data_IF_798044524420
#
_entry.id   IF_798044524420
#
_cell.length_a   1.000
_cell.length_b   1.000
_cell.length_c   1.000
_cell.angle_alpha   90.00
_cell.angle_beta   90.00
_cell.angle_gamma   90.00
#
_symmetry.space_group_name_H-M   'P 1'
#
loop_
_entity.id
_entity.type
_entity.pdbx_description
1 polymer ?
#
# COMPACT_ATOMS: atom_id res chain seq x y z
N UNK A 1 -0.38 -3.01 1.78
CA UNK A 1 -1.41 -2.58 1.11
C UNK A 1 -2.62 -3.28 1.37
N UNK A 2 -3.88 -3.06 1.37
CA UNK A 2 -5.21 -3.55 1.19
C UNK A 2 -5.26 -5.01 0.44
N UNK A 3 -6.03 -5.79 0.70
CA UNK A 3 -6.20 -7.24 -0.15
C UNK A 3 -7.20 -8.00 -0.03
N UNK A 4 -7.99 -8.30 -0.90
CA UNK A 4 -9.05 -8.69 -1.13
C UNK A 4 -9.45 -9.50 -2.56
N UNK A 5 -10.18 -10.07 -2.45
CA UNK A 5 -10.56 -11.08 -3.57
C UNK A 5 -10.93 -10.17 -5.15
N UNK A 6 -11.56 -9.00 -4.97
CA UNK A 6 -12.13 -8.19 -5.59
C UNK A 6 -10.66 -7.39 -6.58
N UNK A 7 -9.77 -7.44 -6.02
CA UNK A 7 -8.16 -6.39 -6.12
C UNK A 7 -7.39 -7.44 -6.11
N UNK A 8 -7.44 -8.44 -5.97
CA UNK A 8 -6.27 -9.80 -5.68
C UNK A 8 -5.21 -9.05 -7.35
N UNK A 9 -6.03 -9.52 -8.60
CA UNK A 9 -5.04 -8.92 -9.77
C UNK A 9 -4.63 -7.67 -9.76
N UNK A 10 -4.89 -6.67 -9.48
CA UNK A 10 -4.33 -5.77 -9.12
C UNK A 10 -2.87 -5.73 -8.10
N UNK A 11 -3.18 -6.22 -7.17
CA UNK A 11 -2.05 -6.30 -6.10
C UNK A 11 -0.90 -7.31 -6.55
N UNK A 12 -1.59 -8.75 -7.69
CA UNK A 12 -0.43 -9.55 -7.75
C UNK A 12 0.34 -8.24 -9.05
N UNK A 13 -0.15 -7.61 -9.51
CA UNK A 13 0.02 -6.59 -10.86
C UNK A 13 1.40 -5.75 -9.69
N UNK A 14 0.65 -4.71 -8.88
CA UNK A 14 1.81 -4.13 -7.90
C UNK A 14 2.64 -5.20 -7.27
N UNK A 15 3.01 -6.18 -6.72
CA UNK A 15 3.96 -6.68 -6.50
C UNK A 15 4.38 -7.43 -7.40
N UNK A 16 4.25 -7.59 -8.27
CA UNK A 16 4.82 -7.89 -9.87
C UNK A 16 6.48 -6.70 -10.28
N UNK A 17 5.14 -5.91 -10.10
CA UNK A 17 6.04 -4.93 -10.40
C UNK A 17 7.56 -4.32 -9.65
N UNK A 18 7.17 -4.26 -8.05
CA UNK A 18 7.71 -3.90 -7.05
C UNK A 18 8.99 -5.20 -7.26
N UNK A 19 8.55 -6.70 -7.20
CA UNK A 19 9.75 -7.44 -7.66
C UNK A 19 10.57 -7.01 -8.99
N UNK A 20 10.31 -6.83 -10.13
CA UNK A 20 10.95 -6.49 -11.19
C UNK A 20 11.46 -5.08 -11.49
N UNK A 21 11.68 -3.99 -10.28
CA UNK A 21 11.87 -2.79 -10.62
C UNK A 21 12.75 -2.32 -9.11
N UNK A 22 13.13 -3.51 -8.53
CA UNK A 22 13.56 -3.46 -7.10
C UNK A 22 15.24 -3.82 -7.22
N UNK A 23 15.80 -2.86 -6.73
CA UNK A 23 17.79 -2.86 -6.72
C UNK A 23 17.80 -4.89 -6.15
N UNK A 24 17.14 -4.70 -5.00
CA UNK A 24 17.31 -6.18 -4.33
C UNK A 24 15.59 -6.63 -3.44
N UNK A 25 15.15 -7.08 -4.63
CA UNK A 25 13.88 -7.86 -4.49
C UNK A 25 13.89 -8.91 -2.85
N UNK A 26 14.54 -9.19 -2.35
CA UNK A 26 14.92 -9.99 -1.17
C UNK A 26 14.90 -9.40 0.29
N UNK A 27 15.10 -7.76 -0.14
CA UNK A 27 14.85 -7.06 1.02
C UNK A 27 13.09 -6.37 1.43
N UNK A 28 11.91 -7.16 0.71
CA UNK A 28 11.09 -6.45 0.86
C UNK A 28 10.50 -7.29 1.46
N UNK A 29 9.44 -6.79 2.30
CA UNK A 29 8.81 -7.30 3.31
C UNK A 29 7.06 -6.76 2.91
N UNK A 30 6.35 -7.65 2.58
CA UNK A 30 4.94 -7.22 2.18
C UNK A 30 4.00 -7.46 3.44
N UNK A 31 3.39 -6.46 3.63
CA UNK A 31 1.80 -6.31 4.91
C UNK A 31 1.23 -6.14 4.35
N UNK A 32 0.09 -6.74 3.87
CA UNK A 32 -1.62 -7.08 3.56
C UNK A 32 -2.30 -7.33 4.90
N UNK A 33 -3.48 -6.40 4.30
CA UNK A 33 -4.68 -6.21 5.61
C UNK A 33 -5.57 -6.65 4.65
N UNK A 34 -6.31 -7.73 5.67
CA UNK A 34 -7.63 -8.01 4.69
C UNK A 34 -9.15 -8.15 5.59
N UNK A 35 -9.97 -7.99 5.24
CA UNK A 35 -11.59 -7.69 6.26
C UNK A 35 -12.15 -9.16 6.39
N UNK A 36 -12.11 -9.90 5.52
CA UNK A 36 -12.39 -11.06 5.30
C UNK A 36 -11.97 -12.30 5.64
N UNK A 37 -12.73 -13.49 5.57
CA UNK A 37 -12.34 -14.89 6.35
C UNK A 37 -11.16 -15.66 4.76
N UNK A 38 -11.47 -14.47 4.02
CA UNK A 38 -10.92 -15.08 2.40
C UNK A 38 -9.14 -15.28 2.75
N UNK A 39 -8.83 -14.43 3.56
CA UNK A 39 -6.82 -15.02 3.92
C UNK A 39 -6.10 -16.22 3.39
N UNK A 40 -6.69 -17.33 3.97
CA UNK A 40 -5.86 -18.58 3.81
C UNK A 40 -6.29 -18.26 1.76
N UNK A 41 -7.18 -18.04 1.23
CA UNK A 41 -7.15 -18.37 -0.39
C UNK A 41 -6.55 -17.60 -0.55
N UNK A 42 -6.45 -16.11 -0.28
CA UNK A 42 -5.42 -15.30 -1.10
C UNK A 42 -4.28 -15.39 -0.53
N UNK A 43 -4.02 -16.15 -0.11
CA UNK A 43 -2.30 -16.18 0.52
C UNK A 43 -1.72 -17.62 -0.32
N UNK A 44 -2.52 -18.46 -0.17
CA UNK A 44 -2.92 -19.65 -1.49
C UNK A 44 -2.27 -19.16 -2.68
N UNK A 45 -3.04 -17.81 -3.43
CA UNK A 45 -3.56 -17.21 -4.52
C UNK A 45 -1.51 -16.82 -4.85
N UNK A 46 -1.45 -15.98 -3.81
CA UNK A 46 -0.16 -14.78 -4.03
C UNK A 46 1.07 -16.01 -3.56
N UNK A 47 0.86 -17.12 -2.92
CA UNK A 47 1.93 -17.84 -2.31
C UNK A 47 1.86 -18.73 -3.41
N UNK A 48 1.88 -18.98 -4.48
CA UNK A 48 1.69 -20.08 -5.84
C UNK A 48 2.17 -19.03 -6.83
N UNK A 49 2.22 -17.71 -6.89
CA UNK A 49 2.99 -17.34 -7.93
C UNK A 49 4.15 -16.75 -6.84
N UNK A 50 3.83 -16.24 -6.05
CA UNK A 50 5.63 -15.59 -5.93
C UNK A 50 6.20 -16.34 -4.29
N UNK A 51 6.33 -17.68 -4.18
CA UNK A 51 7.17 -18.43 -3.82
C UNK A 51 7.84 -18.19 -2.05
N UNK A 52 8.47 -17.31 -2.81
CA UNK A 52 9.93 -16.73 -2.51
C UNK A 52 9.40 -15.46 -1.34
N UNK A 53 7.96 -15.01 -1.55
CA UNK A 53 7.83 -13.69 -0.91
C UNK A 53 7.58 -13.30 0.33
N UNK A 54 8.32 -12.74 0.99
CA UNK A 54 8.22 -12.78 2.42
C UNK A 54 6.61 -11.77 2.58
N UNK A 55 5.54 -12.46 2.97
CA UNK A 55 4.28 -11.69 3.36
C UNK A 55 3.86 -12.30 4.28
N UNK A 56 3.27 -10.90 5.00
CA UNK A 56 2.29 -11.26 6.14
C UNK A 56 0.62 -11.03 5.37
N UNK A 57 -0.47 -11.59 5.81
CA UNK A 57 -1.75 -11.29 6.32
C UNK A 57 -2.16 -10.79 7.24
N UNK A 58 -2.92 -9.51 7.62
CA UNK A 58 -3.18 -9.57 8.96
C UNK A 58 -4.62 -8.90 9.01
N UNK A 59 -5.61 -9.81 9.88
CA UNK A 59 -6.99 -9.14 9.83
C UNK A 59 -6.95 -7.66 10.29
N UNK A 60 -8.27 -7.24 9.26
CA UNK A 60 -8.67 -5.74 9.72
C UNK A 60 -10.08 -6.04 10.38
N UNK A 61 -10.01 -5.91 11.52
CA UNK A 61 -11.61 -5.89 12.59
C UNK A 61 -12.35 -4.39 11.73
N UNK A 62 -13.42 -4.97 11.08
CA UNK A 62 -14.37 -4.10 10.47
C UNK A 62 -15.09 -3.57 11.32
N UNK A 63 -15.53 -3.80 12.64
CA UNK A 63 -16.50 -2.94 13.61
C UNK A 63 -15.46 -1.89 13.78
N UNK A 64 -14.65 -1.78 14.12
CA UNK A 64 -13.86 -0.89 14.45
C UNK A 64 -14.27 0.74 13.26
N UNK A 65 -14.70 0.23 12.26
CA UNK A 65 -15.16 1.67 11.38
C UNK A 65 -16.95 0.98 10.80
N UNK A 66 -17.43 -0.03 11.18
CA UNK A 66 -18.78 -0.03 10.69
C UNK A 66 -19.53 1.16 11.00
N UNK A 67 -19.75 1.58 11.94
CA UNK A 67 -20.58 2.66 12.70
C UNK A 67 -19.99 3.95 12.82
N UNK A 68 -19.23 4.42 11.84
CA UNK A 68 -18.68 5.62 11.23
C UNK A 68 -18.52 5.59 9.82
N UNK A 69 -19.18 4.64 8.77
CA UNK A 69 -19.19 4.76 7.91
C UNK A 69 -20.57 5.06 7.49
N UNK A 70 -21.05 6.24 6.93
CA UNK A 70 -21.92 6.87 6.49
C UNK A 70 -22.61 6.36 5.05
N UNK A 71 -23.56 5.66 4.71
CA UNK A 71 -24.31 5.04 3.27
C UNK A 71 -23.86 6.22 2.45
N UNK A 72 -23.23 6.21 1.33
CA UNK A 72 -22.77 6.37 0.34
C UNK A 72 -23.42 5.86 -1.24
N UNK A 73 -23.76 7.14 -2.04
CA UNK A 73 -24.43 6.64 -3.67
C UNK A 73 -23.70 5.66 -4.26
N UNK A 74 -22.28 5.36 -4.04
CA UNK A 74 -21.10 4.23 -4.11
C UNK A 74 -21.09 3.95 -2.86
N UNK A 75 -21.56 2.38 -3.09
CA UNK A 75 -21.40 1.38 -2.15
C UNK A 75 -20.21 0.92 -2.24
N UNK A 76 -19.38 1.00 -3.13
CA UNK A 76 -17.52 0.88 -2.98
C UNK A 76 -17.07 1.65 -2.10
N UNK A 77 -17.45 2.93 -1.88
CA UNK A 77 -17.09 3.65 -0.67
C UNK A 77 -17.68 3.48 0.55
N UNK A 78 -18.32 2.47 0.58
CA UNK A 78 -19.13 2.01 2.04
C UNK A 78 -17.96 0.92 2.50
N UNK A 79 -16.97 0.51 1.97
CA UNK A 79 -16.34 -0.81 1.89
C UNK A 79 -15.40 -0.06 2.96
N UNK A 80 -15.52 -1.25 4.41
CA UNK A 80 -14.54 -1.42 5.71
C UNK A 80 -13.18 -0.80 4.92
N UNK A 81 -12.43 -1.82 4.12
CA UNK A 81 -11.14 -2.06 3.81
C UNK A 81 -10.80 -0.42 3.23
N UNK A 82 -11.61 0.39 2.90
CA UNK A 82 -11.42 1.57 2.77
C UNK A 82 -10.56 2.67 3.55
N UNK A 83 -10.86 2.21 4.81
CA UNK A 83 -10.04 2.41 5.95
C UNK A 83 -8.92 2.25 6.78
N UNK A 84 -8.34 1.04 6.43
CA UNK A 84 -7.57 0.30 7.78
C UNK A 84 -6.14 1.25 7.05
N UNK A 85 -5.59 2.35 6.52
CA UNK A 85 -4.60 3.46 6.07
C UNK A 85 -4.56 3.86 7.63
N UNK A 86 -5.88 4.30 7.97
CA UNK A 86 -5.71 4.96 9.61
C UNK A 86 -5.16 3.87 10.66
N UNK A 87 -5.38 2.93 10.52
CA UNK A 87 -5.40 1.74 11.21
C UNK A 87 -4.08 0.89 11.49
N UNK A 88 -3.30 1.51 11.07
CA UNK A 88 -1.67 1.09 10.24
C UNK A 88 -1.00 0.93 11.95
N UNK A 89 -0.86 1.36 12.67
CA UNK A 89 0.24 1.68 13.58
C UNK A 89 -0.35 0.59 15.13
N UNK A 90 -1.81 0.46 14.93
CA UNK A 90 -2.55 -1.18 15.78
C UNK A 90 -2.34 -2.09 14.99
N UNK A 91 -2.05 -2.36 13.95
CA UNK A 91 -2.15 -3.76 13.07
C UNK A 91 -0.90 -4.24 12.43
N UNK A 92 0.39 -3.48 12.23
CA UNK A 92 1.15 -3.78 12.23
C UNK A 92 2.45 -3.90 13.31
N UNK A 93 3.43 -4.95 13.34
CA UNK A 93 3.85 -5.39 14.61
C UNK A 93 4.68 -4.20 14.89
N UNK A 94 4.93 -3.91 16.54
CA UNK A 94 5.09 -2.72 17.02
C UNK A 94 6.80 -3.01 16.17
N UNK A 95 7.85 -3.86 16.18
CA UNK A 95 9.15 -4.20 15.60
C UNK A 95 9.25 -3.21 14.23
N UNK A 96 8.37 -3.58 13.57
CA UNK A 96 7.86 -2.30 12.42
C UNK A 96 8.59 -0.86 12.59
N UNK A 97 9.17 -0.83 12.26
CA UNK A 97 9.39 0.94 12.31
C UNK A 97 8.98 1.85 11.18
N UNK A 98 9.29 1.51 9.91
CA UNK A 98 8.41 2.45 9.08
C UNK A 98 8.04 1.25 7.75
N UNK A 99 7.10 2.02 7.09
CA UNK A 99 6.33 1.39 6.10
C UNK A 99 5.99 2.41 4.89
N UNK A 100 6.18 1.81 3.87
CA UNK A 100 5.30 2.51 2.51
C UNK A 100 3.85 1.96 2.17
N UNK A 101 2.95 2.19 2.47
CA UNK A 101 1.64 2.44 2.22
C UNK A 101 1.41 2.17 0.69
N UNK A 102 1.13 1.91 0.41
CA UNK A 102 0.69 1.64 -1.51
C UNK A 102 -0.80 0.96 -1.26
N UNK A 103 -1.50 1.85 -2.50
CA UNK A 103 -2.74 0.67 -2.56
C UNK A 103 -2.73 -0.32 -4.02
N UNK A 104 -3.84 -0.91 -3.74
CA UNK A 104 -4.01 -1.82 -4.44
C UNK A 104 -3.52 -2.16 -6.28
N UNK A 105 -3.79 -0.84 -6.69
CA UNK A 105 -4.19 -0.44 -8.41
C UNK A 105 -2.64 0.31 -8.58
N UNK A 106 -1.71 -0.09 -8.15
CA UNK A 106 -0.78 0.59 -8.61
C UNK A 106 0.35 -0.19 -9.56
N UNK A 107 1.17 0.14 -10.19
CA UNK A 107 2.15 -0.34 -11.23
C UNK A 107 3.65 0.80 -10.71
N UNK A 108 4.72 -0.24 -10.08
CA UNK A 108 6.21 0.39 -9.79
C UNK A 108 6.26 0.64 -10.77
N UNK A 109 7.49 1.61 -11.01
CA UNK A 109 8.44 1.49 -12.07
C UNK A 109 9.76 2.21 -11.94
N UNK A 110 10.16 1.83 -10.81
CA UNK A 110 11.52 2.38 -10.24
C UNK A 110 11.89 1.96 -8.83
N UNK A 111 12.96 2.03 -8.32
CA UNK A 111 13.47 0.78 -7.11
C UNK A 111 12.56 1.77 -5.91
N UNK A 112 11.56 1.53 -5.31
CA UNK A 112 11.05 1.53 -3.96
C UNK A 112 12.00 2.07 -2.86
N UNK A 113 12.71 1.68 -2.67
CA UNK A 113 13.93 1.87 -1.85
C UNK A 113 14.29 3.46 -1.90
N UNK A 114 14.49 4.10 -2.93
CA UNK A 114 14.30 5.40 -3.15
C UNK A 114 13.30 6.32 -2.75
N UNK A 115 12.30 5.69 -2.19
CA UNK A 115 11.37 6.65 -1.29
C UNK A 115 11.25 5.97 -0.43
N UNK A 116 11.32 4.80 0.40
CA UNK A 116 11.56 4.31 1.42
C UNK A 116 13.09 5.08 2.24
N UNK A 117 13.95 5.50 1.21
CA UNK A 117 14.89 6.16 2.05
C UNK A 117 14.53 7.71 2.06
N UNK A 118 13.44 8.25 2.05
CA UNK A 118 13.57 9.58 1.92
C UNK A 118 13.74 10.12 3.74
N UNK A 119 14.63 11.20 4.15
CA UNK A 119 14.91 11.33 5.48
C UNK A 119 13.78 12.41 5.83
N UNK A 120 12.94 11.68 6.27
CA UNK A 120 11.55 12.28 7.09
C UNK A 120 11.82 12.85 8.71
N UNK A 121 13.04 12.87 8.87
CA UNK A 121 13.25 12.62 10.21
C UNK A 121 13.68 13.95 10.74
N UNK A 122 14.98 14.74 9.73
CA UNK A 122 15.40 15.41 9.93
C UNK A 122 14.21 17.14 9.64
N UNK A 123 13.43 16.32 8.80
CA UNK A 123 11.51 17.35 8.35
C UNK A 123 10.58 17.46 9.43
N UNK A 124 10.93 16.60 10.59
CA UNK A 124 10.31 16.60 12.11
C UNK A 124 8.78 16.33 11.46
N UNK A 125 8.67 14.98 10.30
CA UNK A 125 7.59 14.54 9.74
C UNK A 125 7.52 13.12 9.86
N UNK A 126 6.47 12.92 10.82
CA UNK A 126 5.82 11.52 11.40
C UNK A 126 5.05 10.58 9.61
N UNK A 127 4.92 11.43 8.69
CA UNK A 127 4.11 10.97 7.66
C UNK A 127 4.37 11.51 6.51
N UNK A 128 4.89 10.76 5.45
CA UNK A 128 4.97 11.86 4.38
C UNK A 128 4.04 10.98 2.85
N UNK A 129 3.64 11.79 2.26
CA UNK A 129 2.62 11.43 1.36
C UNK A 129 3.24 12.47 -0.36
N UNK A 130 2.63 12.15 -1.27
CA UNK A 130 2.87 12.33 -2.53
C UNK A 130 1.87 13.41 -2.92
N UNK A 131 2.07 14.90 -3.14
CA UNK A 131 1.46 15.73 -3.41
C UNK A 131 0.86 15.45 -4.77
N UNK A 132 -0.72 15.48 -4.73
CA UNK A 132 -0.79 15.74 -6.17
C UNK A 132 -0.34 16.51 -7.01
N UNK A 133 0.05 16.16 -8.42
CA UNK A 133 0.44 17.11 -9.30
C UNK A 133 -1.05 18.35 -9.52
N UNK A 134 -1.15 19.74 -9.04
CA UNK A 134 -2.03 20.51 -9.24
C UNK A 134 -1.49 21.15 -10.18
N UNK A 135 -1.71 21.09 -11.58
CA UNK A 135 -1.58 21.61 -12.62
C UNK A 135 -1.14 23.40 -12.83
N UNK A 136 -0.51 23.94 -12.12
CA UNK A 136 0.41 25.06 -12.58
C UNK A 136 1.21 24.60 -14.01
N UNK A 137 0.60 24.71 -15.09
CA UNK A 137 1.16 24.55 -16.60
C UNK A 137 2.38 23.69 -16.09
N UNK A 138 2.89 22.84 -16.72
CA UNK A 138 3.98 22.52 -17.61
C UNK A 138 4.37 23.26 -18.45
N UNK A 139 5.76 24.60 -18.14
CA UNK A 139 5.93 25.32 -18.42
C UNK A 139 7.56 24.40 -19.08
N UNK A 140 7.62 24.22 -20.41
CA UNK A 140 8.83 23.38 -20.88
C UNK A 140 10.04 24.16 -21.01
N UNK A 141 10.29 25.25 -20.56
CA UNK A 141 11.44 26.30 -20.06
C UNK A 141 12.26 25.99 -18.54
N UNK A 142 11.28 25.17 -17.76
CA UNK A 142 11.61 25.34 -16.33
C UNK A 142 12.31 24.06 -16.01
N UNK A 143 13.37 23.33 -16.35
CA UNK A 143 13.75 22.08 -15.82
C UNK A 143 14.42 21.94 -14.15
N UNK A 144 13.62 22.49 -13.67
CA UNK A 144 13.36 22.71 -11.90
C UNK A 144 12.30 21.39 -11.69
N UNK A 145 12.44 20.31 -12.44
CA UNK A 145 11.63 19.44 -11.57
C UNK A 145 12.49 19.28 -10.35
N UNK A 146 11.98 19.94 -8.98
CA UNK A 146 12.41 19.34 -7.71
C UNK A 146 11.03 17.74 -7.27
N UNK A 147 11.73 17.09 -7.47
CA UNK A 147 10.74 15.63 -6.96
C UNK A 147 10.59 15.76 -5.15
#
# INVERSE_FOLDING_TARGET
MTLNTNYLRDTMTTVFSMLQHSTCPENLAFHFLSAHDDAPELFSSINSTFFYLKMKIYRFDSNRVRNKISKSIRQALDQPLNYPKIYLADTIPEDVKRVIYLDSDLVVVDDIAKLYGVDMKSQGAVRGAVRKHTDRRCNPGNNNMLW
#
